data_IF_380128164214
#
_entry.id   IF_380128164214
#
_cell.length_a   1.000
_cell.length_b   1.000
_cell.length_c   1.000
_cell.angle_alpha   90.00
_cell.angle_beta   90.00
_cell.angle_gamma   90.00
#
_symmetry.space_group_name_H-M   'P 1'
#
loop_
_entity.id
_entity.type
_entity.pdbx_description
1 polymer ?
#
# COMPACT_ATOMS: atom_id res chain seq x y z
N UNK A 1 -7.21 5.64 63.74
CA UNK A 1 -6.34 4.40 63.30
C UNK A 1 -7.01 4.53 61.42
N UNK A 2 -5.45 5.08 61.05
CA UNK A 2 -5.45 5.64 59.82
C UNK A 2 -5.09 4.92 58.87
N UNK A 3 -5.23 4.94 57.42
CA UNK A 3 -4.30 4.19 56.25
C UNK A 3 -5.57 3.00 56.14
N UNK A 4 -6.13 3.28 55.17
CA UNK A 4 -6.86 2.65 54.16
C UNK A 4 -7.12 3.17 52.66
N UNK A 5 -6.58 4.33 52.46
CA UNK A 5 -7.53 4.86 51.32
C UNK A 5 -6.55 4.78 50.11
N UNK A 6 -5.99 3.88 49.45
CA UNK A 6 -5.14 3.96 48.48
C UNK A 6 -4.80 2.84 47.84
N UNK A 7 -5.78 2.43 46.92
CA UNK A 7 -5.83 1.78 45.76
C UNK A 7 -6.98 2.03 44.52
N UNK A 8 -5.73 3.47 44.16
CA UNK A 8 -5.02 3.28 43.06
C UNK A 8 -5.57 2.54 42.16
N UNK A 9 -6.59 2.90 41.32
CA UNK A 9 -6.71 3.76 39.93
C UNK A 9 -5.35 3.54 38.51
N UNK A 10 -5.15 1.93 38.87
CA UNK A 10 -4.38 1.45 37.19
C UNK A 10 -5.40 0.44 36.56
N UNK A 11 -6.20 0.91 35.86
CA UNK A 11 -7.21 0.63 34.90
C UNK A 11 -7.44 0.89 33.56
N UNK A 12 -6.68 1.70 33.15
CA UNK A 12 -6.89 2.45 31.81
C UNK A 12 -5.69 2.67 31.05
N UNK A 13 -4.84 1.71 30.44
CA UNK A 13 -3.67 2.14 30.05
C UNK A 13 -3.34 0.58 29.16
N UNK A 14 -4.23 -0.15 28.38
CA UNK A 14 -4.13 -1.28 27.51
C UNK A 14 -4.58 -0.43 26.15
N UNK A 15 -5.06 0.59 25.97
CA UNK A 15 -6.60 0.64 24.89
C UNK A 15 -5.35 1.09 23.29
N UNK A 16 -3.76 1.34 23.64
CA UNK A 16 -3.03 1.91 22.76
C UNK A 16 -2.26 0.65 22.13
N UNK A 17 -1.82 -0.25 22.64
CA UNK A 17 -1.37 -1.49 21.77
C UNK A 17 -1.52 -2.61 20.95
N UNK A 18 -3.38 -2.57 20.60
CA UNK A 18 -3.84 -3.55 19.40
C UNK A 18 -4.32 -3.15 19.17
N UNK A 19 -4.99 -1.89 18.20
CA UNK A 19 -5.12 -1.50 17.11
C UNK A 19 -4.21 -1.55 15.47
N UNK A 20 -3.22 -1.48 15.95
CA UNK A 20 -2.44 -1.85 15.05
C UNK A 20 -1.73 -2.86 14.36
N UNK A 21 -2.14 -4.20 15.57
CA UNK A 21 -1.62 -5.30 15.31
C UNK A 21 -2.75 -5.96 14.90
N UNK A 22 -4.22 -5.81 14.81
CA UNK A 22 -5.25 -6.48 14.34
C UNK A 22 -5.60 -6.01 12.35
N UNK A 23 -5.02 -4.99 12.05
CA UNK A 23 -4.50 -4.76 10.64
C UNK A 23 -3.50 -5.91 10.39
N UNK A 24 -2.82 -6.63 10.72
CA UNK A 24 -2.23 -7.59 9.98
C UNK A 24 -2.39 -9.12 9.99
N UNK A 25 -3.33 -9.15 11.18
CA UNK A 25 -4.07 -10.40 11.30
C UNK A 25 -4.94 -11.26 9.89
N UNK A 26 -4.53 -12.44 9.36
CA UNK A 26 -5.18 -12.50 8.50
C UNK A 26 -6.90 -13.36 8.78
N UNK A 27 -7.68 -12.58 8.18
CA UNK A 27 -8.77 -13.11 8.32
C UNK A 27 -9.71 -12.32 9.19
N UNK A 28 -9.39 -11.04 9.88
CA UNK A 28 -9.76 -9.75 10.00
C UNK A 28 -10.83 -9.00 9.60
N UNK A 29 -11.71 -8.40 9.69
CA UNK A 29 -12.41 -7.34 8.37
C UNK A 29 -11.64 -6.04 8.07
N UNK A 30 -10.37 -5.86 8.97
CA UNK A 30 -9.83 -4.74 8.91
C UNK A 30 -8.46 -5.28 8.27
N UNK A 31 -8.02 -6.51 8.27
CA UNK A 31 -7.00 -6.82 7.35
C UNK A 31 -7.37 -6.87 5.64
N UNK A 32 -8.69 -7.32 5.68
CA UNK A 32 -9.61 -7.58 4.28
C UNK A 32 -9.93 -6.33 3.84
N UNK A 33 -10.26 -4.95 4.63
CA UNK A 33 -10.23 -3.76 4.35
C UNK A 33 -9.13 -3.15 3.40
N UNK A 34 -8.01 -3.56 4.47
CA UNK A 34 -6.74 -2.83 3.88
C UNK A 34 -6.23 -3.40 2.68
N UNK A 35 -6.44 -4.72 2.30
CA UNK A 35 -6.40 -5.71 0.75
C UNK A 35 -7.31 -4.89 0.02
N UNK A 36 -8.36 -4.22 0.22
CA UNK A 36 -9.37 -3.64 -0.45
C UNK A 36 -8.30 -3.04 -1.01
N UNK A 37 -8.02 -1.82 0.09
CA UNK A 37 -7.56 -0.65 -0.25
C UNK A 37 -6.51 -0.95 -1.31
N UNK A 38 -5.59 -1.67 -1.11
CA UNK A 38 -4.45 -1.96 -1.95
C UNK A 38 -4.69 -2.42 -2.94
N UNK A 39 -5.96 -3.41 -3.44
CA UNK A 39 -5.88 -3.43 -4.59
C UNK A 39 -7.33 -2.43 -5.28
N UNK A 40 -7.56 -1.51 -4.42
CA UNK A 40 -8.54 -0.51 -5.29
C UNK A 40 -7.07 0.76 -5.88
N UNK A 41 -6.20 0.45 -4.73
CA UNK A 41 -4.98 1.48 -5.40
C UNK A 41 -4.02 0.48 -6.71
N UNK A 42 -4.07 -0.03 -6.32
CA UNK A 42 -3.17 -0.90 -7.39
C UNK A 42 -4.37 -1.04 -9.07
N UNK A 43 -5.67 -1.09 -9.02
CA UNK A 43 -6.43 -1.09 -10.35
C UNK A 43 -5.97 0.70 -10.41
N UNK A 44 -6.52 1.18 -9.79
CA UNK A 44 -6.20 3.03 -10.48
C UNK A 44 -4.65 3.07 -11.05
N UNK A 45 -3.46 3.13 -10.25
CA UNK A 45 -2.83 2.61 -10.65
C UNK A 45 -2.41 2.23 -11.88
N UNK A 46 -2.56 1.05 -12.57
CA UNK A 46 -2.67 0.70 -13.47
C UNK A 46 -3.74 1.63 -14.96
N UNK A 47 -4.66 2.20 -14.27
CA UNK A 47 -5.31 2.69 -15.16
C UNK A 47 -4.45 3.88 -15.52
N UNK A 48 -3.35 5.01 -14.60
CA UNK A 48 -3.04 5.56 -14.84
C UNK A 48 -1.71 5.39 -15.84
N UNK A 49 -1.50 3.99 -16.38
CA UNK A 49 0.01 3.63 -17.42
C UNK A 49 0.74 3.40 -16.26
N UNK A 50 0.78 2.34 -14.82
CA UNK A 50 1.54 2.25 -13.78
C UNK A 50 2.71 2.96 -13.75
N UNK A 51 2.25 3.97 -13.42
CA UNK A 51 3.83 5.45 -13.28
C UNK A 51 2.93 6.23 -12.21
N UNK A 52 3.67 6.75 -11.58
CA UNK A 52 3.01 7.93 -10.29
C UNK A 52 4.27 8.93 -10.15
N UNK A 53 4.45 9.52 -11.29
CA UNK A 53 6.05 10.84 -11.62
C UNK A 53 4.87 12.15 -11.35
N UNK A 54 3.85 12.52 -11.45
CA UNK A 54 2.88 14.05 -11.08
C UNK A 54 2.04 13.71 -10.44
N UNK A 55 1.53 15.07 -10.40
CA UNK A 55 0.16 15.23 -9.73
C UNK A 55 -1.02 14.65 -10.83
N UNK A 56 -0.88 14.81 -12.02
CA UNK A 56 -1.68 14.12 -13.22
C UNK A 56 -1.73 12.81 -13.01
N UNK A 57 -0.93 11.88 -12.43
CA UNK A 57 -1.00 10.67 -12.08
C UNK A 57 -1.89 10.10 -10.59
N UNK A 58 -0.83 11.06 -9.46
CA UNK A 58 -1.63 10.84 -8.34
C UNK A 58 -3.12 11.05 -8.05
N UNK A 59 -3.65 12.11 -9.01
CA UNK A 59 -4.93 12.95 -8.33
C UNK A 59 -5.93 12.00 -8.62
N UNK A 60 -6.22 11.10 -10.43
CA UNK A 60 -7.10 10.21 -10.73
C UNK A 60 -7.05 9.00 -9.70
N UNK A 61 -5.74 8.50 -9.61
CA UNK A 61 -5.42 7.38 -8.42
C UNK A 61 -6.49 7.73 -7.25
N UNK A 62 -5.76 8.98 -6.44
CA UNK A 62 -7.24 9.16 -5.47
C UNK A 62 -8.11 9.46 -5.55
N UNK A 63 -9.19 9.70 -7.09
CA UNK A 63 -10.44 9.58 -7.09
C UNK A 63 -11.07 8.28 -7.47
N UNK A 64 -10.02 7.46 -7.99
CA UNK A 64 -10.22 5.99 -8.36
C UNK A 64 -10.67 4.68 -7.19
N UNK A 65 -9.40 5.33 -6.29
CA UNK A 65 -9.39 4.32 -5.26
C UNK A 65 -10.25 4.60 -4.06
N UNK A 66 -10.63 6.05 -4.15
CA UNK A 66 -11.02 6.69 -2.84
C UNK A 66 -10.24 6.87 -1.70
N UNK A 67 -8.62 7.01 -1.83
CA UNK A 67 -7.67 7.28 -0.90
C UNK A 67 -7.53 8.55 -1.01
N UNK A 68 -6.88 8.82 0.17
CA UNK A 68 -6.51 10.33 0.19
C UNK A 68 -4.63 10.03 -0.16
N UNK A 69 -4.40 11.20 -0.39
CA UNK A 69 -2.80 11.06 -0.86
C UNK A 69 -1.73 10.36 0.14
N UNK A 70 -2.03 10.76 1.57
CA UNK A 70 -1.28 10.33 2.60
C UNK A 70 -1.42 8.77 2.69
N UNK A 71 -2.63 8.01 1.97
CA UNK A 71 -2.91 6.76 1.88
C UNK A 71 -2.68 6.02 1.13
N UNK A 72 -2.45 6.76 -0.53
CA UNK A 72 -1.86 6.47 -1.77
C UNK A 72 -0.24 6.55 -1.53
N UNK A 73 0.73 7.50 -1.11
CA UNK A 73 1.70 7.30 -0.74
C UNK A 73 2.56 6.82 0.14
N UNK A 74 1.77 6.47 1.21
CA UNK A 74 1.77 4.70 2.08
C UNK A 74 1.78 3.68 1.58
N UNK A 75 1.03 3.56 0.80
CA UNK A 75 0.60 1.56 -0.13
C UNK A 75 1.95 2.00 -0.97
N UNK A 76 2.44 2.96 -1.48
CA UNK A 76 3.38 3.20 -2.74
C UNK A 76 4.94 2.78 -1.81
N UNK A 77 4.74 3.47 -0.88
CA UNK A 77 6.25 3.22 0.24
C UNK A 77 6.18 1.86 0.31
N UNK A 78 5.04 0.84 1.08
CA UNK A 78 5.05 -0.60 1.73
C UNK A 78 5.71 -1.35 -0.39
N UNK A 79 5.02 -1.13 -0.84
CA UNK A 79 5.32 -1.56 -2.18
C UNK A 79 6.94 -1.03 -2.92
N UNK A 80 7.34 -0.31 -2.89
CA UNK A 80 9.03 0.57 -2.82
C UNK A 80 9.57 -0.45 -1.43
N UNK A 81 9.33 -0.79 -0.82
CA UNK A 81 10.08 -1.60 0.50
C UNK A 81 10.08 -3.02 0.10
N UNK A 82 9.13 -3.44 -0.61
CA UNK A 82 9.01 -4.98 -0.93
C UNK A 82 9.58 -5.29 -2.58
N UNK A 83 10.21 -3.76 -2.96
CA UNK A 83 10.64 -3.74 -4.44
C UNK A 83 9.38 -4.15 -5.22
N UNK A 84 8.38 -3.56 -4.93
CA UNK A 84 7.06 -3.96 -5.94
C UNK A 84 6.96 -2.45 -6.78
N UNK A 85 8.13 -1.67 -6.42
CA UNK A 85 7.92 -0.44 -7.22
C UNK A 85 9.30 -0.05 -7.36
N UNK A 86 9.52 0.83 -8.67
CA UNK A 86 11.03 1.55 -8.56
C UNK A 86 11.23 2.60 -8.43
N UNK A 87 11.79 3.18 -7.76
CA UNK A 87 11.65 5.01 -7.80
C UNK A 87 12.68 5.16 -8.87
N UNK A 88 12.34 6.44 -10.15
CA UNK A 88 13.22 7.27 -11.09
C UNK A 88 14.00 8.09 -10.65
N UNK A 89 14.84 8.26 -11.08
CA UNK A 89 15.86 9.47 -11.79
C UNK A 89 15.50 10.95 -11.47
N UNK A 90 14.55 10.76 -12.23
CA UNK A 90 13.66 12.05 -12.48
C UNK A 90 12.42 12.53 -11.39
N UNK A 91 12.10 11.68 -10.54
CA UNK A 91 11.39 11.61 -9.26
C UNK A 91 10.27 11.01 -9.70
N UNK A 92 9.61 10.49 -8.65
CA UNK A 92 8.40 9.39 -8.82
C UNK A 92 8.73 8.09 -8.98
N UNK A 93 7.99 7.30 -9.15
CA UNK A 93 7.93 6.04 -9.45
C UNK A 93 7.15 5.11 -10.52
N UNK A 94 7.87 4.18 -10.58
CA UNK A 94 7.22 2.77 -11.78
C UNK A 94 6.60 1.43 -10.95
N UNK A 95 5.73 1.59 -10.97
CA UNK A 95 4.91 0.33 -10.30
C UNK A 95 5.26 -1.00 -11.01
N UNK A 96 5.52 -1.82 -10.89
CA UNK A 96 6.12 -3.21 -11.74
C UNK A 96 5.08 -4.63 -11.13
N UNK A 97 4.40 -4.51 -9.98
CA UNK A 97 3.76 -5.87 -9.66
C UNK A 97 1.84 -5.71 -9.87
N UNK A 98 1.53 -6.86 -9.35
CA UNK A 98 0.02 -7.22 -9.81
C UNK A 98 -0.19 -6.72 -11.01
N UNK A 99 -1.32 -5.93 -11.28
CA UNK A 99 -1.68 -5.18 -13.03
C UNK A 99 -0.92 -5.18 -13.64
N UNK A 100 0.64 -4.43 -12.98
CA UNK A 100 1.17 -3.74 -13.82
C UNK A 100 2.71 -4.55 -14.18
N UNK A 101 2.79 -5.72 -13.57
CA UNK A 101 3.90 -6.59 -14.21
C UNK A 101 4.05 -6.83 -15.64
N UNK A 102 4.78 -6.74 -16.34
CA UNK A 102 5.53 -6.54 -17.47
C UNK A 102 5.31 -8.04 -17.94
N UNK A 103 4.23 -7.99 -19.19
CA UNK A 103 3.80 -9.03 -19.92
C UNK A 103 5.40 -9.76 -20.29
N UNK A 104 4.99 -10.92 -20.51
CA UNK A 104 6.57 -11.94 -20.88
C UNK A 104 6.61 -11.77 -22.83
N UNK A 105 7.53 -10.67 -22.77
CA UNK A 105 8.01 -10.34 -24.05
C UNK A 105 8.06 -11.48 -24.91
N UNK A 106 7.49 -11.30 -25.65
CA UNK A 106 7.44 -12.65 -27.02
C UNK A 106 8.91 -12.47 -27.68
N UNK A 107 9.99 -13.38 -27.15
CA UNK A 107 10.98 -13.58 -28.00
C UNK A 107 11.14 -13.28 -29.11
N UNK A 108 11.89 -11.96 -29.80
CA UNK A 108 11.79 -12.26 -31.20
C UNK A 108 12.56 -13.37 -31.74
N UNK A 109 11.63 -13.94 -32.76
CA UNK A 109 12.30 -15.03 -33.66
C UNK A 109 13.19 -15.40 -34.26
N UNK A 110 14.33 -16.09 -33.52
CA UNK A 110 15.83 -15.55 -34.56
C UNK A 110 15.31 -15.85 -36.13
N UNK A 111 15.60 -15.06 -36.69
CA UNK A 111 15.66 -15.58 -38.37
C UNK A 111 16.74 -15.96 -38.72
N UNK A 112 17.14 -17.34 -38.77
CA UNK A 112 17.73 -18.35 -39.54
C UNK A 112 17.42 -17.64 -40.81
N UNK A 113 18.61 -16.68 -41.29
CA UNK A 113 19.33 -17.13 -42.83
C UNK A 113 19.64 -18.43 -42.79
N UNK A 114 19.04 -19.25 -43.93
CA UNK A 114 19.57 -20.36 -44.67
C UNK A 114 19.37 -19.94 -45.91
#
# INVERSE_FOLDING_TARGET
MKKTLAALLVLTALAGCDEQFLETIPGTEEYERRQAQIASWEGAVASVGCKLVSEAQYLPVELQSGLTREQVTGILSEKVAANEAVARPEGGYDYVAGPCTPAPQPVPAETTTG
#
